data_IF_984561175034
#
_entry.id   IF_984561175034
#
_cell.length_a   1.000
_cell.length_b   1.000
_cell.length_c   1.000
_cell.angle_alpha   90.00
_cell.angle_beta   90.00
_cell.angle_gamma   90.00
#
_symmetry.space_group_name_H-M   'P 1'
#
loop_
_entity.id
_entity.type
_entity.pdbx_description
1 polymer ?
#
# COMPACT_ATOMS: atom_id res chain seq x y z
N UNK A 1 -1.93 19.73 17.61
CA UNK A 1 -0.94 19.26 16.08
C UNK A 1 -1.56 18.71 15.56
N UNK A 2 -2.13 19.12 13.95
CA UNK A 2 -2.89 18.46 13.14
C UNK A 2 -2.07 17.51 12.52
N UNK A 3 -2.33 16.81 12.33
CA UNK A 3 -2.53 15.01 11.64
C UNK A 3 -2.19 15.25 10.38
N UNK A 4 -0.92 15.18 9.46
CA UNK A 4 -1.11 15.31 8.14
C UNK A 4 -2.28 14.90 7.16
N UNK A 5 -3.11 13.62 8.22
CA UNK A 5 -4.33 12.82 7.56
C UNK A 5 -5.29 13.24 7.94
N UNK A 6 -5.42 14.42 8.43
CA UNK A 6 -6.65 15.27 8.78
C UNK A 6 -7.51 15.63 7.74
N UNK A 7 -8.57 15.12 6.92
CA UNK A 7 -9.39 15.28 5.89
C UNK A 7 -10.04 17.15 5.73
N UNK A 8 -10.35 17.32 4.86
CA UNK A 8 -9.76 16.88 3.24
C UNK A 8 -8.14 17.57 3.49
N UNK A 9 -7.68 16.40 2.78
CA UNK A 9 -6.42 16.73 2.66
C UNK A 9 -5.78 16.10 1.12
N UNK A 10 -4.53 16.31 0.46
CA UNK A 10 -4.22 16.04 -0.75
C UNK A 10 -2.92 15.47 -1.07
N UNK A 11 -3.29 14.87 -1.73
CA UNK A 11 -1.91 13.89 -2.11
C UNK A 11 -2.03 13.98 -3.88
N UNK A 12 -1.12 14.52 -4.37
CA UNK A 12 -0.69 15.19 -5.73
C UNK A 12 -1.86 15.62 -6.28
N UNK A 13 -2.69 15.22 -7.11
CA UNK A 13 -3.65 15.90 -7.33
C UNK A 13 -5.51 15.49 -6.87
N UNK A 14 -5.74 14.79 -5.97
CA UNK A 14 -6.37 14.17 -5.64
C UNK A 14 -6.51 14.64 -4.23
N UNK A 15 -7.80 15.00 -3.73
CA UNK A 15 -8.41 15.06 -2.77
C UNK A 15 -8.73 13.70 -1.70
N UNK A 16 -8.69 13.60 -0.68
CA UNK A 16 -9.33 12.79 0.27
C UNK A 16 -9.67 13.24 1.27
N UNK A 17 -11.21 12.13 1.47
CA UNK A 17 -12.10 12.94 2.03
C UNK A 17 -11.98 11.95 3.51
N UNK A 18 -12.82 12.13 4.81
CA UNK A 18 -13.07 11.30 5.72
C UNK A 18 -14.05 9.67 5.46
N UNK A 19 -14.50 9.88 4.38
CA UNK A 19 -14.83 8.72 3.56
C UNK A 19 -13.69 7.85 2.77
N UNK A 20 -12.98 8.73 2.06
CA UNK A 20 -11.61 8.04 1.69
C UNK A 20 -10.43 7.24 2.81
N UNK A 21 -10.46 8.11 3.59
CA UNK A 21 -9.72 7.45 4.99
C UNK A 21 -10.27 6.49 5.81
N UNK A 22 -11.56 6.33 5.77
CA UNK A 22 -12.20 5.19 6.72
C UNK A 22 -12.55 3.86 5.23
N UNK A 23 -12.68 4.12 4.24
CA UNK A 23 -12.11 3.04 3.10
C UNK A 23 -10.79 2.40 3.18
N UNK A 24 -9.97 3.32 3.30
CA UNK A 24 -8.38 2.80 3.31
C UNK A 24 -8.72 2.22 4.94
N UNK A 25 -8.88 2.41 5.54
CA UNK A 25 -8.84 1.90 7.40
C UNK A 25 -9.48 0.62 6.91
N UNK A 26 -10.60 -0.08 6.20
CA UNK A 26 -11.59 -0.97 6.20
C UNK A 26 -10.92 -1.69 5.29
N UNK A 27 -10.37 -1.73 4.20
CA UNK A 27 -9.47 -2.24 2.81
C UNK A 27 -8.15 -2.67 3.66
N UNK A 28 -7.44 -2.31 4.56
CA UNK A 28 -6.27 -2.79 4.99
C UNK A 28 -6.57 -3.53 6.37
N UNK A 29 -8.01 -3.81 6.73
CA UNK A 29 -8.07 -4.26 7.67
C UNK A 29 -8.68 -5.54 7.03
N UNK A 30 -9.24 -5.54 6.23
CA UNK A 30 -10.43 -7.04 5.33
C UNK A 30 -9.02 -7.56 4.99
N UNK A 31 -8.35 -6.76 4.26
CA UNK A 31 -7.26 -7.48 3.31
C UNK A 31 -5.81 -7.75 3.73
N UNK A 32 -5.96 -7.65 5.11
CA UNK A 32 -4.46 -7.68 6.18
C UNK A 32 -3.35 -8.85 5.96
N UNK A 33 -4.28 -10.12 4.80
CA UNK A 33 -3.86 -11.19 4.36
C UNK A 33 -2.86 -11.03 3.24
N UNK A 34 -2.90 -10.17 2.43
CA UNK A 34 -2.56 -9.84 1.06
C UNK A 34 -1.14 -9.35 0.95
N UNK A 35 -0.42 -9.47 0.29
CA UNK A 35 0.93 -8.29 -0.47
C UNK A 35 0.78 -7.41 0.19
N UNK A 36 1.68 -6.33 0.00
CA UNK A 36 1.77 -5.54 0.18
C UNK A 36 1.13 -4.50 -0.88
N UNK A 37 1.59 -4.56 -2.12
CA UNK A 37 1.43 -5.15 -4.09
C UNK A 37 -0.04 -5.35 -3.95
N UNK A 38 -0.61 -6.25 -3.75
CA UNK A 38 -1.92 -6.76 -4.05
C UNK A 38 -2.93 -5.63 -3.01
N UNK A 39 -2.45 -5.55 -2.03
CA UNK A 39 -3.13 -4.42 -1.42
C UNK A 39 -3.50 -3.06 -1.87
N UNK A 40 -2.27 -2.82 -2.24
CA UNK A 40 -2.43 -1.90 -2.86
C UNK A 40 -3.13 -1.00 -4.46
N UNK A 41 -3.04 -2.28 -5.14
CA UNK A 41 -3.87 -2.52 -6.17
C UNK A 41 -5.43 -2.77 -5.84
N UNK A 42 -5.41 -3.53 -5.02
CA UNK A 42 -7.19 -3.59 -4.31
C UNK A 42 -7.53 -1.83 -3.86
N UNK A 43 -6.69 -0.99 -2.88
CA UNK A 43 -6.83 0.07 -2.49
C UNK A 43 -7.12 1.23 -3.92
N UNK A 44 -6.41 0.56 -5.07
CA UNK A 44 -6.15 1.54 -6.10
C UNK A 44 -7.54 1.73 -6.79
N UNK A 45 -8.27 0.32 -7.01
CA UNK A 45 -9.50 0.08 -7.49
C UNK A 45 -10.68 0.55 -7.08
N UNK A 46 -10.52 0.37 -5.12
CA UNK A 46 -11.79 0.81 -4.61
C UNK A 46 -11.57 2.40 -4.43
N UNK A 47 -10.59 3.03 -4.36
CA UNK A 47 -10.72 4.52 -4.88
C UNK A 47 -10.78 4.27 -6.11
N UNK A 48 -11.40 5.61 -6.61
CA UNK A 48 -11.21 6.18 -8.00
C UNK A 48 -9.85 7.26 -8.21
N UNK A 49 -8.54 6.40 -8.19
CA UNK A 49 -7.23 6.74 -8.17
C UNK A 49 -6.47 6.07 -8.73
N UNK A 50 -7.13 6.10 -10.28
CA UNK A 50 -6.20 5.69 -11.41
C UNK A 50 -6.05 7.21 -12.53
N UNK A 51 -4.93 6.54 -13.79
CA UNK A 51 -4.55 7.15 -14.58
C UNK A 51 -5.93 7.13 -15.35
N UNK A 52 -5.71 8.47 -16.06
CA UNK A 52 -6.73 8.53 -17.57
C UNK A 52 -6.98 7.20 -18.31
N UNK A 53 -5.77 6.32 -18.42
CA UNK A 53 -6.28 5.28 -18.69
C UNK A 53 -6.80 4.17 -18.25
N UNK A 54 -6.89 4.15 -16.79
CA UNK A 54 -7.47 3.59 -16.07
C UNK A 54 -6.59 2.46 -14.95
N UNK A 55 -5.64 2.61 -15.85
CA UNK A 55 -4.46 2.12 -14.57
C UNK A 55 -4.17 2.69 -13.34
N UNK A 56 -4.42 1.64 -12.15
CA UNK A 56 -3.73 1.69 -10.96
C UNK A 56 -2.35 2.74 -10.98
N UNK A 57 -2.39 3.98 -10.26
CA UNK A 57 -1.29 4.35 -9.27
C UNK A 57 -0.92 3.80 -8.22
N UNK A 58 -0.19 2.53 -8.62
CA UNK A 58 0.50 1.59 -8.00
C UNK A 58 1.32 2.06 -7.08
N UNK A 59 2.47 2.89 -7.46
CA UNK A 59 3.24 3.26 -6.75
C UNK A 59 3.07 4.05 -5.77
N UNK A 60 2.07 5.63 -6.29
CA UNK A 60 1.59 6.52 -5.35
C UNK A 60 0.73 5.64 -4.53
N UNK A 61 -0.28 4.32 -4.46
CA UNK A 61 -1.12 3.61 -3.37
C UNK A 61 -0.42 3.16 -2.43
N UNK A 62 1.41 2.43 -2.65
CA UNK A 62 2.53 2.18 -2.16
C UNK A 62 2.57 2.87 -1.11
N UNK A 63 3.16 3.96 -1.77
CA UNK A 63 3.64 5.32 -1.01
C UNK A 63 2.84 5.62 0.23
N UNK A 64 1.10 5.76 -0.19
CA UNK A 64 0.04 6.37 1.00
C UNK A 64 0.36 5.21 1.99
N UNK A 65 -0.25 4.37 1.78
CA UNK A 65 -0.08 2.75 2.25
C UNK A 65 1.84 2.85 3.69
N UNK A 66 2.66 2.89 2.93
CA UNK A 66 4.13 2.92 3.47
C UNK A 66 3.72 4.28 4.57
N UNK A 67 3.32 5.51 4.29
CA UNK A 67 3.60 6.95 4.90
C UNK A 67 2.24 6.83 6.14
N UNK A 68 1.44 5.95 5.75
CA UNK A 68 0.65 6.14 7.00
C UNK A 68 0.32 5.32 8.00
N UNK A 69 1.18 3.82 7.64
CA UNK A 69 1.83 2.76 8.29
C UNK A 69 3.04 3.62 9.27
N UNK A 70 3.36 4.35 8.77
CA UNK A 70 5.13 5.08 9.28
C UNK A 70 4.27 6.02 10.40
N UNK A 71 3.21 6.81 10.16
CA UNK A 71 2.44 7.68 11.41
C UNK A 71 1.76 6.98 11.95
N UNK A 72 1.44 5.42 11.81
CA UNK A 72 0.75 4.47 13.08
C UNK A 72 -1.01 4.90 12.59
N UNK A 73 -1.41 5.39 11.19
CA UNK A 73 -2.85 4.99 10.82
C UNK A 73 -3.36 3.89 10.20
N UNK A 74 -2.47 3.36 10.23
CA UNK A 74 -2.71 2.47 9.38
C UNK A 74 -1.38 0.97 9.75
N UNK A 75 -1.98 -0.31 9.79
CA UNK A 75 -0.74 -1.15 9.91
C UNK A 75 -0.93 -2.11 8.86
N UNK A 76 0.28 -2.06 7.94
CA UNK A 76 0.33 -2.84 6.76
C UNK A 76 1.00 -3.82 6.94
N UNK A 77 1.04 -5.29 5.78
CA UNK A 77 1.75 -6.28 6.53
C UNK A 77 3.06 -5.97 5.97
N UNK A 78 3.76 -6.41 7.20
CA UNK A 78 5.46 -6.70 7.06
C UNK A 78 6.05 -7.07 5.35
N UNK A 79 6.91 -6.29 5.44
CA UNK A 79 7.36 -6.60 3.43
C UNK A 79 8.23 -8.38 4.02
N UNK A 80 7.74 -8.85 3.15
CA UNK A 80 8.06 -10.57 3.10
C UNK A 80 9.08 -10.12 2.50
N UNK A 81 9.93 -10.22 3.71
CA UNK A 81 12.02 -10.31 3.15
C UNK A 81 12.30 -12.17 2.24
N UNK A 82 12.82 -11.39 1.34
CA UNK A 82 13.48 -12.10 0.14
C UNK A 82 13.79 -13.05 1.20
N UNK A 83 13.94 -14.12 0.88
CA UNK A 83 14.54 -15.16 1.49
C UNK A 83 15.83 -15.71 1.40
N UNK A 84 16.77 -15.82 2.26
CA UNK A 84 17.99 -15.79 2.18
C UNK A 84 18.52 -16.50 0.67
N UNK A 85 19.09 -15.82 -0.07
CA UNK A 85 19.58 -16.08 -1.22
C UNK A 85 20.91 -17.55 -0.88
N UNK A 86 19.98 -19.38 -1.38
CA UNK A 86 20.59 -20.05 -0.91
C UNK A 86 21.28 -20.76 -2.41
N UNK A 87 22.64 -20.20 -2.74
CA UNK A 87 22.91 -20.57 -3.15
C UNK A 87 22.93 -22.07 -3.63
N UNK A 88 22.58 -22.72 -4.81
CA UNK A 88 21.74 -24.04 -5.15
C UNK A 88 23.83 -24.80 -4.68
N UNK A 89 23.65 -25.62 -4.27
CA UNK A 89 25.08 -26.78 -3.97
C UNK A 89 25.32 -26.87 -5.52
N UNK A 90 26.36 -26.51 -5.75
CA UNK A 90 26.62 -27.03 -7.53
C UNK A 90 27.65 -27.93 -6.63
N UNK A 91 26.60 -29.33 -7.27
CA UNK A 91 27.36 -30.46 -7.34
C UNK A 91 28.73 -30.81 -7.97
N UNK A 92 29.77 -30.32 -7.07
CA UNK A 92 30.67 -30.71 -8.05
C UNK A 92 31.55 -32.13 -8.18
N UNK A 93 30.92 -32.76 -8.67
CA UNK A 93 31.34 -34.22 -8.93
C UNK A 93 32.60 -34.01 -10.14
N UNK A 94 33.64 -35.30 -9.43
CA UNK A 94 34.70 -35.44 -9.95
C UNK A 94 35.22 -35.54 -11.51
#
# INVERSE_FOLDING_TARGET
>A
MASRWEPPFWIGERMFTDGDLDLIRETVERFSSLSRTELALTLCENLPWQAPNGQARLHSCLSLLEEMDADGLVKIPAKRGLAPYRPARLHTQP
#
